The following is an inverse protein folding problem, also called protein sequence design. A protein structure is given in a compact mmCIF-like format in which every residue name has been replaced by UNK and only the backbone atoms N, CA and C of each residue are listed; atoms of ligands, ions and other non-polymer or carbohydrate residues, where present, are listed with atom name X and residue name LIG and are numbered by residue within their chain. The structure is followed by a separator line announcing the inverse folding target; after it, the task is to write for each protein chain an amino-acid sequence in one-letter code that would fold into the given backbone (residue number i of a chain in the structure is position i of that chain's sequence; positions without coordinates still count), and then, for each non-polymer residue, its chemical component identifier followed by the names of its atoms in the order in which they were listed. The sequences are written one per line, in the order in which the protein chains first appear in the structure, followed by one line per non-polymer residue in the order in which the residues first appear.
data_IF_510800096219
#
_entry.id   IF_510800096219
#
_cell.length_a   1.000
_cell.length_b   1.000
_cell.length_c   1.000
_cell.angle_alpha   90.00
_cell.angle_beta   90.00
_cell.angle_gamma   90.00
#
_symmetry.space_group_name_H-M   'P 1'
#
loop_
_entity.id
_entity.type
_entity.pdbx_description
1 polymer ?
#
# COMPACT_ATOMS: atom_id res chain seq x y z
N UNK A 1 48.33 -26.02 2.68
CA UNK A 1 47.87 -27.07 2.43
C UNK A 1 46.91 -27.36 3.53
N UNK A 2 45.44 -26.88 3.48
CA UNK A 2 44.80 -27.66 4.00
C UNK A 2 43.32 -27.57 3.23
N UNK A 3 42.66 -28.74 2.66
CA UNK A 3 41.48 -28.86 1.53
C UNK A 3 41.30 -29.98 2.38
N UNK A 4 39.84 -30.50 3.25
CA UNK A 4 38.42 -30.35 2.95
C UNK A 4 37.69 -30.93 4.22
N UNK A 5 36.20 -30.63 4.22
CA UNK A 5 35.26 -31.41 2.92
C UNK A 5 33.59 -30.03 3.57
N UNK A 6 32.85 -29.81 2.10
CA UNK A 6 32.16 -29.57 2.61
C UNK A 6 30.80 -30.12 2.84
N UNK A 7 30.10 -30.00 3.75
CA UNK A 7 29.08 -30.85 4.31
C UNK A 7 28.26 -30.24 5.53
N UNK A 8 28.47 -28.51 5.85
CA UNK A 8 28.13 -28.55 6.81
C UNK A 8 26.46 -27.56 6.71
N UNK A 9 26.41 -26.78 5.61
CA UNK A 9 25.61 -25.83 5.17
C UNK A 9 24.22 -26.12 5.09
N UNK A 10 23.29 -26.99 4.87
CA UNK A 10 22.30 -27.20 5.02
C UNK A 10 21.59 -27.00 6.36
N UNK A 11 21.68 -27.52 7.47
CA UNK A 11 21.76 -27.92 9.05
C UNK A 11 21.88 -26.21 9.77
N UNK A 12 23.02 -25.82 9.13
CA UNK A 12 23.04 -24.25 9.43
C UNK A 12 21.63 -22.91 8.98
N UNK A 13 21.69 -23.19 7.63
CA UNK A 13 21.23 -22.65 6.98
C UNK A 13 19.53 -22.73 7.63
N UNK A 14 19.22 -24.15 7.35
CA UNK A 14 17.85 -24.39 7.87
C UNK A 14 17.41 -23.82 9.83
N UNK A 15 18.45 -24.07 10.61
CA UNK A 15 18.31 -23.82 12.17
C UNK A 15 18.26 -22.38 12.20
N UNK A 16 18.96 -21.27 11.25
CA UNK A 16 19.04 -20.12 11.40
C UNK A 16 17.38 -19.91 10.53
N UNK A 17 16.97 -20.39 9.14
CA UNK A 17 15.96 -19.92 8.72
C UNK A 17 14.18 -20.46 9.76
N UNK A 18 14.77 -21.74 10.90
CA UNK A 18 13.47 -21.88 11.69
C UNK A 18 13.72 -20.68 12.69
N UNK A 19 15.00 -20.50 13.14
CA UNK A 19 15.03 -19.31 14.44
C UNK A 19 14.37 -18.00 13.81
N UNK A 20 14.67 -17.62 12.62
CA UNK A 20 14.03 -16.20 12.24
C UNK A 20 12.64 -17.04 11.79
N UNK A 21 11.94 -17.85 11.60
CA UNK A 21 10.33 -18.07 11.51
C UNK A 21 10.21 -17.54 13.10
N UNK A 22 10.50 -18.73 14.19
CA UNK A 22 10.02 -18.81 15.27
C UNK A 22 10.15 -17.21 15.90
N UNK A 23 11.43 -16.39 15.52
CA UNK A 23 11.28 -15.18 15.85
C UNK A 23 10.23 -14.00 15.68
N UNK A 24 9.69 -14.23 14.02
CA UNK A 24 8.49 -13.50 13.49
C UNK A 24 7.03 -14.14 13.99
N UNK A 25 7.24 -15.42 14.45
CA UNK A 25 6.02 -15.91 14.76
C UNK A 25 5.62 -15.71 16.31
N UNK A 26 7.01 -15.40 16.85
CA UNK A 26 7.30 -14.79 18.43
C UNK A 26 6.21 -13.46 19.12
N UNK A 27 7.14 -12.91 18.14
CA UNK A 27 6.75 -10.64 17.88
C UNK A 27 5.88 -10.75 17.33
N UNK A 28 4.99 -9.92 18.63
CA UNK A 28 3.50 -9.69 18.39
C UNK A 28 3.76 -8.28 16.72
N UNK A 29 4.81 -7.24 17.05
CA UNK A 29 4.61 -6.39 16.14
C UNK A 29 5.17 -6.68 14.58
N UNK A 30 5.93 -8.11 14.44
CA UNK A 30 6.52 -8.33 13.26
C UNK A 30 5.30 -9.42 12.47
N UNK A 31 4.20 -9.94 13.20
CA UNK A 31 3.21 -10.60 12.74
C UNK A 31 2.46 -9.15 11.97
N UNK A 32 1.97 -8.02 13.13
CA UNK A 32 1.30 -6.95 12.47
C UNK A 32 1.67 -6.53 11.07
N UNK A 33 3.06 -6.03 11.26
CA UNK A 33 3.72 -5.65 9.94
C UNK A 33 3.86 -6.24 9.03
N UNK A 34 3.96 -7.58 8.75
CA UNK A 34 3.33 -8.36 7.97
C UNK A 34 1.84 -8.38 7.14
N UNK A 35 1.21 -8.23 8.57
CA UNK A 35 -0.53 -8.59 7.69
C UNK A 35 -0.92 -6.63 6.87
N UNK A 36 -0.20 -5.98 7.66
CA UNK A 36 -0.06 -4.50 7.37
C UNK A 36 0.77 -4.54 5.43
N UNK A 37 1.68 -4.59 5.40
CA UNK A 37 2.07 -5.12 4.33
C UNK A 37 1.34 -6.21 3.22
N UNK A 38 0.86 -7.33 3.48
CA UNK A 38 -0.11 -7.66 2.34
C UNK A 38 -1.43 -6.97 2.39
N UNK A 39 -1.66 -5.95 3.10
CA UNK A 39 -2.49 -5.01 2.52
C UNK A 39 -2.25 -4.16 1.55
N UNK A 40 -0.94 -3.34 2.15
CA UNK A 40 -0.41 -2.13 1.23
C UNK A 40 -0.29 -3.00 -0.42
N UNK A 41 -0.29 -4.63 -0.50
CA UNK A 41 0.02 -5.48 -1.77
C UNK A 41 -1.85 -5.30 -2.30
N UNK A 42 -2.57 -5.33 -1.57
CA UNK A 42 -3.73 -4.94 -1.97
C UNK A 42 -4.22 -4.23 -2.35
N UNK A 43 -3.97 -3.09 -1.85
CA UNK A 43 -4.34 -1.65 -1.92
C UNK A 43 -3.49 -1.17 -3.56
N UNK A 44 -2.28 -1.87 -3.93
CA UNK A 44 -1.67 -0.78 -4.76
C UNK A 44 -2.19 -1.91 -6.13
N UNK A 45 -2.85 -3.75 -5.99
CA UNK A 45 -3.48 -4.02 -6.81
C UNK A 45 -4.85 -3.95 -7.18
N UNK A 46 -5.45 -3.04 -6.23
CA UNK A 46 -6.97 -2.39 -6.39
C UNK A 46 -6.70 -1.42 -7.01
N UNK A 47 -5.93 -0.62 -7.29
CA UNK A 47 -5.77 0.77 -7.77
C UNK A 47 -5.30 0.18 -9.53
N UNK A 48 -4.47 -0.22 -9.34
CA UNK A 48 -3.65 -0.39 -10.28
C UNK A 48 -4.37 -1.29 -11.38
N UNK A 49 -5.08 -2.29 -11.20
CA UNK A 49 -6.17 -3.41 -11.73
C UNK A 49 -7.26 -3.17 -11.87
N UNK A 50 -8.27 -2.80 -10.84
CA UNK A 50 -9.37 -2.81 -10.54
C UNK A 50 -10.23 -1.54 -10.80
N UNK A 51 -9.56 -0.41 -10.33
CA UNK A 51 -9.54 0.85 -10.34
C UNK A 51 -9.59 1.35 -12.13
N UNK A 52 -8.37 1.18 -12.22
CA UNK A 52 -7.79 1.46 -13.82
C UNK A 52 -8.48 0.80 -14.80
N UNK A 53 -8.90 -0.48 -14.70
CA UNK A 53 -9.71 -1.56 -15.83
C UNK A 53 -11.60 -0.96 -15.26
N UNK A 54 -11.76 -1.05 -14.50
CA UNK A 54 -13.00 -0.66 -14.53
C UNK A 54 -14.18 0.52 -14.51
N UNK A 55 -13.17 1.83 -13.64
CA UNK A 55 -13.77 3.18 -13.12
C UNK A 55 -13.07 3.89 -14.41
N UNK A 56 -11.73 4.06 -14.42
CA UNK A 56 -11.20 5.30 -15.65
C UNK A 56 -11.37 4.52 -17.19
N UNK A 57 -11.06 3.30 -17.11
CA UNK A 57 -10.87 3.03 -19.12
C UNK A 57 -12.41 3.16 -19.01
N UNK A 58 -13.67 2.33 -18.70
CA UNK A 58 -14.67 2.25 -18.89
C UNK A 58 -15.51 3.51 -19.07
N UNK A 59 -15.15 4.54 -18.31
CA UNK A 59 -15.60 6.12 -18.37
C UNK A 59 -15.41 7.26 -18.83
N UNK A 60 -13.82 7.36 -19.38
CA UNK A 60 -13.10 8.39 -19.65
C UNK A 60 -11.99 7.63 -20.73
N UNK A 61 -11.87 6.35 -20.65
CA UNK A 61 -11.03 5.59 -22.09
C UNK A 61 -9.48 5.29 -21.10
N UNK A 62 -8.60 4.15 -21.36
CA UNK A 62 -7.63 3.92 -21.73
C UNK A 62 -6.81 5.00 -21.31
N UNK A 63 -6.25 5.52 -22.33
CA UNK A 63 -5.62 6.83 -22.70
C UNK A 63 -5.49 7.29 -21.43
N UNK A 64 -6.19 7.36 -20.45
CA UNK A 64 -6.71 8.75 -19.52
C UNK A 64 -5.91 8.15 -18.10
N UNK A 65 -5.82 6.80 -18.23
CA UNK A 65 -4.96 5.80 -17.21
C UNK A 65 -4.01 6.76 -16.35
N UNK A 66 -3.12 7.02 -17.50
CA UNK A 66 -2.01 7.66 -17.39
C UNK A 66 -1.84 8.91 -16.09
N UNK A 67 -3.01 9.57 -16.58
CA UNK A 67 -2.99 11.11 -16.04
C UNK A 67 -3.72 10.66 -14.38
N UNK A 68 -4.41 9.67 -14.69
CA UNK A 68 -5.47 9.73 -13.36
C UNK A 68 -4.49 8.82 -12.23
N UNK A 69 -3.05 8.11 -12.83
CA UNK A 69 -1.65 7.73 -12.09
C UNK A 69 -0.87 8.74 -11.60
N UNK A 70 -0.76 9.67 -12.56
CA UNK A 70 0.32 10.78 -12.00
C UNK A 70 -0.85 11.64 -11.01
N UNK A 71 -2.15 12.11 -10.88
CA UNK A 71 -2.73 12.54 -10.17
C UNK A 71 -2.80 12.04 -8.65
N UNK A 72 -2.45 10.43 -8.24
CA UNK A 72 -2.52 9.89 -7.50
C UNK A 72 -0.81 9.72 -6.95
N UNK A 73 -0.24 9.37 -8.02
CA UNK A 73 1.50 9.38 -7.33
C UNK A 73 1.93 10.99 -6.84
N UNK A 74 1.14 12.36 -7.66
CA UNK A 74 1.63 13.29 -7.30
C UNK A 74 0.90 13.86 -5.83
N UNK A 75 -0.30 13.59 -5.51
CA UNK A 75 -0.92 13.38 -4.00
C UNK A 75 0.19 12.60 -3.63
N UNK A 76 0.12 11.56 -3.45
CA UNK A 76 1.00 10.33 -2.60
C UNK A 76 2.74 11.19 -2.16
N UNK A 77 2.87 11.86 -2.91
CA UNK A 77 4.27 12.34 -2.89
C UNK A 77 4.32 13.46 -1.93
N UNK A 78 3.24 14.72 -2.16
CA UNK A 78 2.89 15.83 -1.56
C UNK A 78 2.60 14.93 -0.37
N UNK A 79 1.97 14.11 0.01
CA UNK A 79 1.18 13.41 1.52
C UNK A 79 2.23 12.74 1.60
N UNK A 80 3.38 11.95 1.56
CA UNK A 80 4.68 11.01 1.95
C UNK A 80 5.74 12.55 3.18
N UNK A 81 5.62 14.17 1.88
CA UNK A 81 6.61 14.88 2.60
C UNK A 81 5.98 15.49 3.67
N UNK A 82 4.45 15.72 3.95
CA UNK A 82 4.03 16.61 4.90
C UNK A 82 3.88 15.63 6.29
N UNK A 83 3.48 14.47 5.85
CA UNK A 83 3.12 12.99 6.76
C UNK A 83 4.54 12.48 7.41
N UNK A 84 5.28 12.59 6.88
CA UNK A 84 6.65 12.45 7.41
C UNK A 84 7.44 13.12 8.32
N UNK A 85 6.98 14.04 8.25
CA UNK A 85 7.68 15.59 8.98
C UNK A 85 6.30 15.24 10.53
N UNK A 86 4.84 15.43 10.29
CA UNK A 86 4.08 15.20 11.37
C UNK A 86 4.35 14.23 12.10
N UNK A 87 4.07 13.26 11.71
CA UNK A 87 4.59 11.67 12.29
C UNK A 87 5.10 12.26 13.82
N UNK A 88 6.31 12.83 13.64
CA UNK A 88 7.36 12.73 15.16
C UNK A 88 6.60 14.16 16.21
N UNK A 89 5.56 14.36 15.54
CA UNK A 89 4.53 15.64 16.44
C UNK A 89 3.60 14.71 16.74
N UNK A 90 2.49 13.91 16.10
CA UNK A 90 0.79 13.26 16.77
C UNK A 90 1.23 11.84 17.14
N UNK A 91 2.74 11.10 16.47
CA UNK A 91 2.63 9.50 16.35
C UNK A 91 1.72 9.21 15.05
N UNK A 92 2.08 7.85 15.34
CA UNK A 92 1.43 6.55 14.32
C UNK A 92 0.08 6.22 13.93
N UNK A 93 -0.29 5.89 15.52
CA UNK A 93 -1.81 5.94 14.82
C UNK A 93 -2.89 6.42 14.65
N UNK A 94 -3.13 7.77 14.75
CA UNK A 94 -4.27 8.69 13.82
C UNK A 94 -3.64 8.72 12.37
N UNK A 95 -2.69 8.36 12.05
CA UNK A 95 -2.25 8.29 10.39
C UNK A 95 -3.20 6.96 10.18
N UNK A 96 -2.61 5.71 10.78
CA UNK A 96 -3.41 4.78 10.53
C UNK A 96 -5.17 5.12 10.48
N UNK A 97 -5.30 5.83 11.02
CA UNK A 97 -7.35 5.62 11.09
C UNK A 97 -7.71 6.53 10.02
N UNK A 98 -7.20 7.89 9.69
CA UNK A 98 -7.08 8.35 8.38
C UNK A 98 -6.97 7.60 7.23
N UNK A 99 -5.54 6.87 6.55
CA UNK A 99 -5.70 5.86 6.05
C UNK A 99 -7.13 5.33 5.61
N UNK A 100 -7.10 4.03 6.70
CA UNK A 100 -8.97 3.66 7.00
C UNK A 100 -10.02 4.19 6.32
N UNK A 101 -9.77 5.43 7.13
CA UNK A 101 -11.05 6.14 6.27
C UNK A 101 -11.29 6.31 5.37
N UNK A 102 -9.65 7.00 4.47
CA UNK A 102 -9.48 7.47 3.01
C UNK A 102 -10.16 5.93 1.96
N UNK A 103 -9.32 5.01 2.17
CA UNK A 103 -9.73 3.65 1.84
C UNK A 103 -10.99 3.07 2.14
N UNK A 104 -11.20 3.00 3.31
CA UNK A 104 -13.09 2.52 3.11
C UNK A 104 -13.81 3.80 2.90
N UNK A 105 -13.73 4.99 2.75
CA UNK A 105 -14.34 5.92 2.46
C UNK A 105 -14.43 5.74 0.88
N UNK A 106 -13.91 6.03 0.20
CA UNK A 106 -13.15 5.48 -1.04
C UNK A 106 -13.72 3.84 -1.39
N UNK A 107 -13.84 3.34 -1.04
CA UNK A 107 -14.42 1.73 -1.67
C UNK A 107 -15.99 2.28 -1.95
N UNK A 108 -16.76 2.34 -0.37
CA UNK A 108 -17.73 2.60 0.34
C UNK A 108 -18.47 3.45 -1.19
N UNK A 109 -17.99 4.53 -1.54
CA UNK A 109 -18.22 6.00 -2.35
C UNK A 109 -18.49 5.25 -3.52
N UNK A 110 -16.99 4.14 -4.28
CA UNK A 110 -16.83 3.71 -5.42
C UNK A 110 -17.76 2.20 -5.58
N UNK A 111 -18.82 1.94 -4.32
CA UNK A 111 -19.83 0.98 -4.29
C UNK A 111 -21.21 1.40 -4.03
N UNK A 112 -21.41 2.67 -4.13
CA UNK A 112 -22.82 3.47 -4.10
C UNK A 112 -23.19 4.21 -5.36
N UNK A 113 -21.77 4.52 -5.89
CA UNK A 113 -21.98 5.39 -6.95
C UNK A 113 -21.20 4.91 -7.99
N UNK A 114 -21.97 5.08 -9.52
CA UNK A 114 -22.06 4.98 -10.94
C UNK A 114 -21.40 5.78 -11.33
N UNK A 115 -20.52 4.92 -11.89
CA UNK A 115 -19.53 6.00 -12.75
C UNK A 115 -20.37 6.79 -14.01
N UNK A 116 -20.28 7.92 -14.45
CA UNK A 116 -20.95 8.68 -14.93
C UNK A 116 -19.86 9.78 -16.10
N UNK A 117 -19.95 9.82 -17.36
CA UNK A 117 -18.98 10.14 -17.96
C UNK A 117 -19.47 11.90 -18.34
N UNK A 118 -20.36 11.94 -17.84
CA UNK A 118 -20.60 13.65 -17.51
C UNK A 118 -19.79 14.16 -16.21
N UNK A 119 -18.96 13.54 -15.52
CA UNK A 119 -18.45 13.84 -13.69
C UNK A 119 -17.47 12.77 -13.45
N UNK A 120 -16.13 12.98 -14.85
CA UNK A 120 -14.86 12.77 -15.02
C UNK A 120 -13.63 12.96 -13.71
N UNK A 121 -14.28 14.22 -13.33
CA UNK A 121 -13.74 14.66 -12.31
C UNK A 121 -13.77 13.70 -10.78
N UNK A 122 -14.47 13.07 -10.29
CA UNK A 122 -14.68 12.46 -9.40
C UNK A 122 -13.61 11.15 -9.43
N UNK A 123 -13.51 10.58 -10.75
CA UNK A 123 -11.85 9.71 -11.08
C UNK A 123 -10.85 9.94 -10.31
N UNK A 124 -10.67 11.41 -10.77
CA UNK A 124 -9.62 12.35 -10.39
C UNK A 124 -9.55 12.12 -8.67
N UNK A 125 -10.42 12.20 -7.96
CA UNK A 125 -10.86 12.58 -7.20
C UNK A 125 -10.56 11.51 -5.96
N UNK A 126 -11.22 10.36 -6.55
CA UNK A 126 -10.97 9.18 -5.85
C UNK A 126 -9.66 8.85 -5.75
N UNK A 127 -9.04 8.73 -6.58
CA UNK A 127 -7.45 8.11 -6.82
C UNK A 127 -6.83 9.72 -6.15
N UNK A 128 -7.05 10.65 -6.04
CA UNK A 128 -6.13 11.29 -5.08
C UNK A 128 -6.36 10.81 -3.46
N UNK A 129 -7.64 10.52 -3.28
CA UNK A 129 -7.76 10.14 -1.73
C UNK A 129 -7.63 8.62 -1.69
N UNK A 130 -7.12 7.96 -2.31
CA UNK A 130 -6.44 7.00 -2.70
C UNK A 130 -5.11 7.05 -2.38
N UNK A 131 -4.56 7.80 -3.12
CA UNK A 131 -2.94 8.15 -3.01
C UNK A 131 -2.47 8.86 -1.14
N UNK A 132 -3.37 9.44 -0.71
CA UNK A 132 -3.62 9.78 0.65
C UNK A 132 -3.17 8.92 1.61
N UNK A 133 -4.34 7.92 1.18
CA UNK A 133 -4.05 6.85 2.37
C UNK A 133 -2.99 5.94 1.69
N UNK A 134 -2.70 5.64 0.55
CA UNK A 134 -1.26 4.65 0.11
C UNK A 134 -0.19 5.84 0.79
N UNK A 135 0.26 7.14 0.53
CA UNK A 135 1.31 7.53 1.47
C UNK A 135 1.34 7.27 2.63
N UNK A 136 0.09 7.49 3.72
CA UNK A 136 0.45 7.06 5.28
C UNK A 136 1.11 5.66 4.82
N UNK A 137 0.26 4.66 4.33
CA UNK A 137 0.58 3.13 4.62
C UNK A 137 2.37 2.89 4.06
N UNK A 138 2.58 3.69 3.14
CA UNK A 138 4.36 3.43 2.71
C UNK A 138 4.97 4.12 4.10
N UNK A 139 4.38 5.24 4.33
CA UNK A 139 5.53 6.51 5.37
C UNK A 139 5.53 5.40 6.97
N UNK A 140 4.59 4.28 6.74
CA UNK A 140 4.31 4.13 8.45
C UNK A 140 5.31 3.01 8.25
N UNK A 141 4.78 1.81 7.38
CA UNK A 141 5.45 0.50 7.01
C UNK A 141 6.62 0.27 7.09
N UNK A 142 7.26 1.45 5.63
CA UNK A 142 8.97 1.77 5.21
C UNK A 142 9.52 3.12 6.03
#
# INVERSE_FOLDING_TARGET
LDKTPQGGDSKISANLFLSTFKHWWGSTPQKLLTILTIYSGMEQAFITGDYTKSYVSCTIGIWNVGYVMICFGAVCAICSWGFGRLVQFVGHVPFFIIAFLSHGGTLIALLLWQPNRDNQVMIYVFAGLWGIGDAVMQTQIN
#
